data_IF_373565914478
#
_entry.id   IF_373565914478
#
_cell.length_a   1.000
_cell.length_b   1.000
_cell.length_c   1.000
_cell.angle_alpha   90.00
_cell.angle_beta   90.00
_cell.angle_gamma   90.00
#
_symmetry.space_group_name_H-M   'P 1'
#
loop_
_entity.id
_entity.type
_entity.pdbx_description
1 polymer ?
#
# COMPACT_ATOMS: atom_id res chain seq x y z
N UNK A 1 22.87 -1.81 -5.58
CA UNK A 1 22.26 -2.25 -6.33
C UNK A 1 21.03 -1.54 -5.94
N UNK A 2 20.02 -0.76 -6.71
CA UNK A 2 18.70 0.36 -6.11
C UNK A 2 17.87 -0.76 -5.28
N UNK A 3 17.57 -0.22 -4.40
CA UNK A 3 16.36 -0.63 -3.33
C UNK A 3 15.26 -0.53 -3.86
N UNK A 4 15.00 0.39 -4.91
CA UNK A 4 14.24 0.45 -5.79
C UNK A 4 13.38 -0.51 -7.14
N UNK A 5 12.87 -1.50 -6.28
CA UNK A 5 11.73 -2.92 -7.16
C UNK A 5 10.13 -2.29 -7.04
N UNK A 6 9.50 -2.95 -8.26
CA UNK A 6 8.03 -2.82 -8.40
C UNK A 6 7.35 -3.28 -7.13
N UNK A 7 8.20 -3.69 -5.71
CA UNK A 7 7.48 -3.78 -4.67
C UNK A 7 7.72 -2.46 -3.94
N UNK A 8 8.49 -1.61 -4.04
CA UNK A 8 9.29 -0.11 -3.51
C UNK A 8 9.29 0.85 -4.63
N UNK A 9 8.07 1.85 -4.93
CA UNK A 9 8.21 2.76 -5.68
C UNK A 9 8.57 4.04 -5.22
N UNK A 10 9.60 4.53 -6.17
CA UNK A 10 10.08 5.88 -6.05
C UNK A 10 9.77 6.75 -6.25
N UNK A 11 9.48 7.70 -5.37
CA UNK A 11 9.45 9.39 -5.29
C UNK A 11 10.43 9.99 -6.44
N UNK A 12 11.72 9.58 -6.86
CA UNK A 12 12.25 9.99 -7.61
C UNK A 12 12.30 9.58 -9.65
N UNK A 13 11.36 9.06 -9.80
CA UNK A 13 11.06 8.32 -10.97
C UNK A 13 10.06 9.00 -11.44
N UNK A 14 10.17 9.53 -12.62
CA UNK A 14 9.37 10.28 -12.96
C UNK A 14 7.50 9.60 -13.80
N UNK A 15 8.34 8.22 -14.33
CA UNK A 15 7.74 7.32 -15.23
C UNK A 15 6.48 6.56 -13.55
N UNK A 16 6.97 7.01 -12.31
CA UNK A 16 6.40 6.27 -11.41
C UNK A 16 5.26 7.11 -10.01
N UNK A 17 5.31 8.36 -10.43
CA UNK A 17 4.37 9.20 -10.29
C UNK A 17 3.15 9.40 -10.36
N UNK A 18 2.18 8.71 -10.95
CA UNK A 18 0.84 8.44 -10.65
C UNK A 18 0.64 7.21 -9.63
N UNK A 19 1.49 6.19 -8.95
CA UNK A 19 1.45 5.25 -7.99
C UNK A 19 1.84 5.79 -7.42
N UNK A 20 3.27 6.81 -6.68
CA UNK A 20 3.79 7.41 -6.05
C UNK A 20 2.06 8.65 -5.34
N UNK A 21 1.92 9.31 -6.02
CA UNK A 21 0.52 10.16 -5.29
C UNK A 21 -0.71 9.09 -4.81
N UNK A 22 -0.74 7.59 -6.01
CA UNK A 22 -2.12 7.19 -5.41
C UNK A 22 -1.46 6.54 -3.78
N UNK A 23 -0.11 6.47 -3.69
CA UNK A 23 0.32 5.70 -2.18
C UNK A 23 -0.16 6.92 -1.65
N UNK A 24 0.24 7.85 -1.31
CA UNK A 24 0.31 9.16 -0.60
C UNK A 24 -1.19 9.59 -0.54
N UNK A 25 -1.80 9.10 -1.61
CA UNK A 25 -3.29 9.97 -0.87
C UNK A 25 -4.12 8.87 0.32
N UNK A 26 -3.42 7.60 0.40
CA UNK A 26 -4.10 7.14 1.61
C UNK A 26 -4.05 7.70 2.78
N UNK A 27 -2.07 8.30 2.85
CA UNK A 27 -1.84 8.77 4.13
C UNK A 27 -2.45 10.49 4.27
N UNK A 28 -2.88 11.12 3.36
CA UNK A 28 -3.69 12.49 3.21
C UNK A 28 -5.10 11.99 3.56
N UNK A 29 -5.80 10.74 3.63
CA UNK A 29 -7.22 10.75 3.73
C UNK A 29 -7.28 10.23 5.29
N UNK A 30 -5.79 9.36 5.54
CA UNK A 30 -5.55 8.87 6.99
C UNK A 30 -5.46 10.53 8.04
N UNK A 31 -4.97 11.40 7.41
CA UNK A 31 -4.53 12.89 8.56
C UNK A 31 -5.77 13.13 9.95
N UNK A 32 -7.02 12.79 8.90
CA UNK A 32 -8.23 13.10 10.21
C UNK A 32 -8.12 12.00 11.25
N UNK A 33 -7.70 11.15 11.37
CA UNK A 33 -7.77 9.59 11.85
C UNK A 33 -6.50 9.95 12.98
N UNK A 34 -5.37 10.48 12.25
CA UNK A 34 -4.36 9.88 13.40
C UNK A 34 -4.46 10.86 14.44
N UNK A 35 -4.06 10.22 15.37
CA UNK A 35 -3.75 11.02 16.90
C UNK A 35 -3.17 10.33 18.18
N UNK A 36 -2.46 10.92 19.00
CA UNK A 36 -1.71 10.12 19.95
C UNK A 36 -0.56 9.39 19.31
N UNK A 37 -0.32 8.27 20.15
CA UNK A 37 0.84 7.09 20.19
C UNK A 37 1.21 6.45 18.64
N UNK A 38 1.55 6.56 17.31
CA UNK A 38 1.22 5.58 16.66
C UNK A 38 2.19 4.43 16.12
N UNK A 39 1.83 3.51 15.25
CA UNK A 39 2.45 2.85 15.00
C UNK A 39 2.26 2.60 13.32
N UNK A 40 3.36 2.55 12.71
CA UNK A 40 3.17 2.05 11.07
C UNK A 40 3.75 0.84 10.83
N UNK A 41 2.95 -0.03 10.33
CA UNK A 41 3.57 -1.38 9.93
C UNK A 41 3.82 -1.27 8.15
N UNK A 42 5.07 -1.43 7.71
CA UNK A 42 5.63 -1.20 6.67
C UNK A 42 5.86 -0.19 6.52
N UNK A 43 6.53 0.82 6.76
CA UNK A 43 6.71 2.54 6.38
C UNK A 43 6.98 2.44 5.04
N UNK A 44 8.01 1.19 4.34
CA UNK A 44 8.71 1.51 3.33
C UNK A 44 9.44 2.84 2.67
N UNK A 45 9.30 3.74 2.10
CA UNK A 45 10.46 4.73 1.48
C UNK A 45 10.08 5.94 2.94
N UNK A 46 9.34 6.18 3.78
CA UNK A 46 8.73 6.65 5.16
C UNK A 46 7.78 7.89 3.89
N UNK A 47 7.09 7.14 3.05
CA UNK A 47 6.66 8.67 2.23
C UNK A 47 5.11 9.27 3.05
N UNK A 48 5.00 8.95 4.02
CA UNK A 48 3.68 9.45 4.72
C UNK A 48 4.03 10.11 6.54
N UNK A 49 5.46 9.50 6.93
CA UNK A 49 5.94 10.49 7.78
C UNK A 49 5.88 11.54 8.34
N UNK A 50 6.01 12.55 7.13
CA UNK A 50 6.12 13.72 7.49
C UNK A 50 4.37 14.28 7.79
N UNK A 51 3.21 12.99 7.05
CA UNK A 51 2.19 13.73 7.65
C UNK A 51 1.56 13.46 8.94
N UNK A 52 2.59 11.93 8.81
CA UNK A 52 1.96 11.40 10.53
C UNK A 52 2.34 12.18 11.58
N UNK A 53 3.56 12.40 11.54
CA UNK A 53 3.87 13.19 11.99
C UNK A 53 3.70 14.64 13.09
N UNK A 54 3.34 15.09 12.03
CA UNK A 54 2.11 16.59 12.75
C UNK A 54 0.81 16.43 13.23
N UNK A 55 0.36 14.89 13.52
CA UNK A 55 -0.59 14.35 14.36
C UNK A 55 -0.32 13.68 15.47
N UNK A 56 0.69 12.56 15.30
CA UNK A 56 0.72 12.20 16.36
C UNK A 56 1.67 12.64 16.98
N UNK A 57 1.31 11.98 18.68
CA UNK A 57 2.33 12.46 19.55
C UNK A 57 3.55 11.41 19.92
N UNK A 58 3.66 10.53 19.69
CA UNK A 58 4.93 9.78 19.63
C UNK A 58 4.80 8.74 17.88
N UNK A 59 5.58 8.49 17.52
CA UNK A 59 5.88 7.67 16.36
C UNK A 59 6.70 6.75 15.88
N UNK A 60 6.02 5.25 15.56
CA UNK A 60 6.87 4.23 15.40
C UNK A 60 6.79 3.45 14.45
N UNK A 61 7.77 3.06 13.16
CA UNK A 61 7.53 2.02 12.68
C UNK A 61 8.35 0.88 12.18
N UNK A 62 7.52 0.17 11.53
CA UNK A 62 8.17 -1.05 11.81
C UNK A 62 8.54 -1.53 10.30
N UNK A 63 9.69 -2.39 9.87
CA UNK A 63 9.53 -2.98 8.10
C UNK A 63 10.77 -3.61 8.32
N UNK A 64 10.78 -4.80 7.13
CA UNK A 64 11.89 -5.82 7.00
C UNK A 64 12.66 -5.49 6.97
N UNK A 65 13.00 -4.11 5.86
CA UNK A 65 13.74 -3.95 5.13
C UNK A 65 14.75 -3.48 5.97
N UNK A 66 16.21 -3.72 6.19
CA UNK A 66 16.97 -2.77 7.90
C UNK A 66 17.38 -1.70 6.75
N UNK A 67 17.82 -1.70 6.08
CA UNK A 67 18.31 -0.34 5.18
C UNK A 67 17.32 0.70 5.26
N UNK A 68 16.64 -0.08 4.93
CA UNK A 68 15.46 1.54 4.91
C UNK A 68 15.16 1.78 6.29
N UNK A 69 14.88 1.22 7.31
CA UNK A 69 14.78 1.54 8.50
C UNK A 69 15.77 2.45 9.64
N UNK A 70 17.59 1.46 8.82
CA UNK A 70 18.55 2.86 9.48
C UNK A 70 18.35 4.09 8.67
N UNK A 71 18.04 3.92 7.10
CA UNK A 71 17.99 5.19 6.61
C UNK A 71 17.07 6.35 7.60
N UNK A 72 15.90 5.71 7.41
CA UNK A 72 14.80 6.64 7.75
C UNK A 72 15.12 7.04 9.29
N UNK A 73 15.92 6.59 10.45
CA UNK A 73 16.25 6.40 11.69
C UNK A 73 17.46 7.97 11.57
N UNK A 74 18.15 7.42 10.74
CA UNK A 74 19.03 8.89 10.27
C UNK A 74 18.55 10.02 9.70
N UNK A 75 17.16 9.91 9.16
CA UNK A 75 16.60 10.84 8.54
C UNK A 75 15.60 11.66 9.80
N UNK A 76 15.11 11.02 10.95
CA UNK A 76 14.45 11.28 11.62
C UNK A 76 14.68 10.50 13.10
N UNK A 77 15.66 11.21 13.88
CA UNK A 77 16.66 10.89 14.91
C UNK A 77 15.34 10.40 15.90
N UNK A 78 14.51 11.42 16.16
CA UNK A 78 13.81 11.57 17.14
C UNK A 78 12.56 10.59 17.28
N UNK A 79 12.50 9.39 16.15
CA UNK A 79 11.48 8.67 16.19
C UNK A 79 12.12 7.54 16.10
N UNK A 80 11.17 6.19 16.47
CA UNK A 80 11.80 5.02 16.39
C UNK A 80 11.29 4.21 15.61
N UNK A 81 12.34 3.64 14.29
CA UNK A 81 12.17 2.35 13.39
C UNK A 81 12.72 1.12 13.81
N UNK A 82 12.51 0.22 13.78
CA UNK A 82 12.75 -1.52 14.03
C UNK A 82 12.27 -2.00 12.77
N UNK A 83 13.84 -3.28 12.38
CA UNK A 83 13.89 -4.02 11.79
C UNK A 83 13.43 -5.39 11.80
N UNK A 84 12.13 -5.47 11.34
CA UNK A 84 12.15 -7.02 12.15
C UNK A 84 10.36 -7.32 10.81
N UNK A 85 10.39 -8.52 11.00
CA UNK A 85 9.27 -9.21 9.77
C UNK A 85 7.47 -9.30 10.89
N UNK A 86 7.18 -9.08 10.24
CA UNK A 86 5.48 -9.79 11.06
C UNK A 86 4.89 -10.10 10.37
N UNK A 87 4.08 -10.80 10.76
CA UNK A 87 3.48 -10.89 12.16
C UNK A 87 4.14 -12.22 12.34
N UNK A 88 4.38 -12.76 13.80
CA UNK A 88 3.88 -11.56 15.01
C UNK A 88 4.75 -10.39 15.09
N UNK A 89 3.93 -8.92 16.29
CA UNK A 89 4.63 -8.15 16.65
C UNK A 89 5.37 -8.61 17.64
N UNK A 90 6.61 -8.67 17.93
CA UNK A 90 7.24 -9.46 18.78
C UNK A 90 7.66 -8.41 19.57
N UNK A 91 7.63 -7.89 20.99
CA UNK A 91 7.88 -7.26 21.73
C UNK A 91 7.47 -5.75 21.39
N UNK A 92 6.04 -5.57 21.14
CA UNK A 92 5.04 -5.07 21.01
C UNK A 92 4.31 -5.33 21.94
N UNK A 93 4.09 -4.06 22.90
CA UNK A 93 3.12 -4.71 24.32
C UNK A 93 1.71 -4.20 23.70
N UNK A 94 0.53 -4.98 24.25
CA UNK A 94 -0.88 -4.68 24.50
C UNK A 94 -1.34 -3.49 24.20
N UNK A 95 -2.35 -3.14 23.58
CA UNK A 95 -2.82 -1.90 24.41
C UNK A 95 -2.09 -0.35 24.37
N UNK A 96 -0.66 -0.27 23.48
CA UNK A 96 0.08 0.26 23.52
C UNK A 96 -0.23 1.75 22.52
N UNK A 97 -0.95 1.39 21.28
CA UNK A 97 -0.81 2.44 20.77
C UNK A 97 -2.44 2.75 20.29
N UNK A 98 -2.63 4.09 20.27
CA UNK A 98 -3.77 4.98 19.53
C UNK A 98 -4.16 4.79 18.11
N UNK A 99 -3.27 5.00 17.29
CA UNK A 99 -3.40 5.00 15.78
C UNK A 99 -2.60 3.92 15.63
N UNK A 100 -2.75 3.00 14.27
CA UNK A 100 -2.21 2.08 13.37
C UNK A 100 -2.27 2.34 12.13
N UNK A 101 -1.14 2.76 10.98
CA UNK A 101 -1.34 3.01 9.68
C UNK A 101 -0.60 1.11 9.19
N UNK A 102 -1.48 1.02 8.10
CA UNK A 102 -0.42 0.01 7.29
C UNK A 102 -0.83 -0.07 6.02
N UNK A 103 -0.53 0.50 4.54
CA UNK A 103 -0.76 0.87 3.83
C UNK A 103 0.08 0.23 2.80
N UNK A 104 -0.80 -0.80 1.57
CA UNK A 104 0.02 -1.50 0.48
C UNK A 104 0.85 -2.80 1.54
N UNK A 105 0.14 -3.45 2.81
CA UNK A 105 1.36 -4.33 3.03
C UNK A 105 0.42 -5.63 3.29
N UNK A 106 -0.88 -5.71 3.82
CA UNK A 106 -1.77 -6.77 3.91
C UNK A 106 -1.21 -7.91 3.01
N UNK A 107 -1.21 -7.56 1.14
CA UNK A 107 -1.50 -8.51 0.50
C UNK A 107 -0.17 -9.12 0.30
N UNK A 108 0.93 -8.81 0.92
CA UNK A 108 2.34 -9.20 1.29
C UNK A 108 2.28 -10.18 2.71
N UNK A 109 1.32 -10.11 3.36
CA UNK A 109 1.07 -10.83 4.35
C UNK A 109 0.52 -12.59 4.45
N UNK A 110 1.62 -13.38 4.56
CA UNK A 110 0.94 -14.83 4.52
C UNK A 110 -0.07 -15.31 5.45
N UNK A 111 -0.07 -14.98 7.13
CA UNK A 111 -0.86 -14.89 7.81
C UNK A 111 -1.50 -13.56 8.27
N UNK A 112 -2.55 -13.50 6.88
CA UNK A 112 -3.42 -12.30 7.33
C UNK A 112 -4.14 -12.31 8.69
N UNK A 113 -4.97 -13.51 9.07
CA UNK A 113 -5.77 -13.71 10.04
C UNK A 113 -4.55 -13.53 11.72
N UNK A 114 -3.63 -13.70 11.30
CA UNK A 114 -2.52 -13.45 12.52
C UNK A 114 -2.62 -12.30 12.69
N UNK A 115 -2.21 -11.50 11.60
CA UNK A 115 -2.07 -9.99 11.17
C UNK A 115 -3.38 -9.29 12.04
N UNK A 116 -4.54 -9.15 10.96
CA UNK A 116 -5.79 -8.77 11.93
C UNK A 116 -5.24 -8.59 13.58
N UNK A 117 -4.95 -9.90 13.92
CA UNK A 117 -5.49 -10.07 15.50
C UNK A 117 -4.31 -9.68 16.43
N UNK A 118 -3.32 -9.31 15.84
CA UNK A 118 -2.13 -8.27 16.27
C UNK A 118 -2.49 -7.16 16.17
N UNK A 119 -2.65 -6.49 15.51
CA UNK A 119 -2.98 -5.34 15.41
C UNK A 119 -4.58 -4.87 16.43
N UNK A 120 -5.08 -5.72 16.59
CA UNK A 120 -6.18 -5.81 17.45
C UNK A 120 -5.69 -5.81 18.98
N UNK A 121 -4.97 -6.65 18.82
CA UNK A 121 -4.16 -6.68 20.37
C UNK A 121 -3.37 -5.56 21.03
N UNK A 122 -2.60 -4.77 20.02
CA UNK A 122 -1.68 -3.40 20.04
C UNK A 122 -2.56 -2.02 20.39
N UNK A 123 -3.60 -2.59 19.65
CA UNK A 123 -4.73 -0.85 19.54
C UNK A 123 -5.64 -0.89 21.49
N UNK A 124 -5.21 0.60 21.74
CA UNK A 124 -5.86 0.67 22.95
C UNK A 124 -7.47 0.77 22.85
N UNK A 125 -8.11 0.61 23.63
CA UNK A 125 -9.30 0.71 23.26
C UNK A 125 -10.02 1.74 23.18
N UNK A 126 -10.33 2.00 22.04
CA UNK A 126 -11.26 2.84 21.01
C UNK A 126 -10.26 3.39 20.07
N UNK A 127 -8.75 2.85 20.31
CA UNK A 127 -7.69 2.97 18.98
C UNK A 127 -8.39 2.62 17.77
N UNK A 128 -7.42 3.03 17.02
CA UNK A 128 -8.08 3.02 15.22
C UNK A 128 -7.13 2.14 14.24
N UNK A 129 -7.21 1.47 13.64
CA UNK A 129 -6.64 1.05 12.52
C UNK A 129 -7.05 1.56 11.17
N UNK A 130 -5.95 2.06 10.40
CA UNK A 130 -5.75 2.06 8.88
C UNK A 130 -5.30 1.44 8.19
N UNK A 131 -6.09 0.77 7.27
CA UNK A 131 -5.60 -0.34 6.01
C UNK A 131 -5.62 0.18 4.85
N UNK A 132 -5.15 0.16 3.80
CA UNK A 132 -5.09 0.21 2.56
C UNK A 132 -4.12 -1.08 1.74
N UNK A 133 -5.15 -1.15 0.39
CA UNK A 133 -4.14 -2.93 -0.26
C UNK A 133 -4.99 -2.65 -1.12
N UNK A 134 -4.55 -3.36 -2.44
CA UNK A 134 -5.00 -3.20 -3.78
C UNK A 134 -6.10 -3.61 -3.91
N UNK A 135 -7.24 -3.12 -4.61
CA UNK A 135 -8.57 -3.97 -5.21
C UNK A 135 -8.26 -4.95 -6.29
N UNK A 136 -8.40 -6.10 -5.81
CA UNK A 136 -8.19 -7.23 -6.84
C UNK A 136 -9.31 -6.81 -8.31
N UNK A 137 -10.58 -6.22 -8.31
CA UNK A 137 -11.55 -5.89 -9.49
C UNK A 137 -10.65 -5.04 -10.05
N UNK A 138 -9.49 -4.41 -9.69
CA UNK A 138 -8.85 -3.02 -10.69
C UNK A 138 -7.81 -3.61 -10.90
N UNK A 139 -7.01 -5.09 -10.23
CA UNK A 139 -6.24 -5.16 -10.94
C UNK A 139 -5.97 -5.72 -12.08
N UNK A 140 -4.79 -5.56 -12.81
CA UNK A 140 -4.48 -5.76 -14.23
C UNK A 140 -3.37 -6.98 -14.86
N UNK A 141 -2.50 -7.50 -13.68
CA UNK A 141 -2.01 -8.37 -13.89
C UNK A 141 -1.66 -9.08 -12.44
N UNK A 142 -1.36 -10.28 -12.85
CA UNK A 142 -1.05 -10.94 -10.65
C UNK A 142 0.24 -10.24 -10.95
N UNK A 143 0.78 -9.62 -9.58
CA UNK A 143 1.65 -9.34 -8.92
C UNK A 143 2.70 -10.50 -7.89
N UNK A 144 3.90 -10.66 -8.50
CA UNK A 144 4.65 -11.93 -7.87
C UNK A 144 4.72 -11.61 -6.20
N UNK A 145 4.78 -10.43 -5.96
CA UNK A 145 5.49 -10.12 -4.66
C UNK A 145 3.97 -10.25 -3.65
N UNK A 146 2.77 -10.23 -4.16
CA UNK A 146 1.41 -10.03 -3.46
C UNK A 146 1.61 -11.94 -3.03
N UNK A 147 0.85 -12.00 -2.29
CA UNK A 147 0.46 -13.53 -1.87
C UNK A 147 -1.40 -13.83 -2.16
N UNK A 148 -1.75 -12.50 -1.37
CA UNK A 148 -3.17 -12.47 -1.98
C UNK A 148 -3.67 -10.77 -2.77
N UNK A 149 -4.54 -10.80 -3.28
CA UNK A 149 -5.22 -9.67 -3.11
C UNK A 149 -7.01 -9.55 -3.02
N UNK A 150 -7.42 -9.10 -2.24
CA UNK A 150 -8.91 -9.04 -1.41
C UNK A 150 -9.65 -8.43 -2.67
N UNK A 151 -11.32 -8.75 -2.65
CA UNK A 151 -12.02 -8.24 -2.73
C UNK A 151 -12.57 -7.29 -1.71
N UNK A 152 -13.46 -6.32 -1.12
CA UNK A 152 -14.01 -5.46 -0.38
C UNK A 152 -14.67 -6.62 0.52
N UNK A 153 -15.45 -7.19 0.08
CA UNK A 153 -16.46 -8.69 1.25
C UNK A 153 -15.37 -9.52 1.68
N UNK A 154 -14.39 -9.92 0.97
CA UNK A 154 -13.17 -10.46 1.81
C UNK A 154 -12.38 -10.21 2.82
N UNK A 155 -11.98 -8.57 2.67
CA UNK A 155 -11.44 -7.95 3.70
C UNK A 155 -11.98 -7.14 4.71
N UNK A 156 -13.21 -7.54 4.68
CA UNK A 156 -14.34 -7.03 5.58
C UNK A 156 -14.27 -7.79 6.31
N UNK A 157 -14.85 -9.92 5.57
CA UNK A 157 -14.83 -10.78 6.72
C UNK A 157 -13.51 -10.87 7.23
N UNK A 158 -12.77 -10.48 6.94
CA UNK A 158 -11.11 -10.93 7.63
C UNK A 158 -11.03 -10.05 8.79
N UNK A 159 -11.77 -8.81 8.58
CA UNK A 159 -11.32 -7.70 9.49
C UNK A 159 -12.45 -7.86 10.64
N UNK A 160 -13.88 -8.80 10.65
CA UNK A 160 -14.74 -8.42 11.41
C UNK A 160 -14.46 -9.63 12.24
N UNK A 161 -13.67 -10.65 12.22
CA UNK A 161 -12.83 -11.67 12.96
C UNK A 161 -12.46 -10.90 14.46
N UNK A 162 -12.45 -9.88 14.27
CA UNK A 162 -11.23 -9.18 15.48
C UNK A 162 -12.35 -7.90 15.84
N UNK A 163 -12.88 -7.15 14.82
CA UNK A 163 -13.42 -5.76 14.72
C UNK A 163 -14.50 -5.75 14.66
N UNK A 164 -15.50 -5.12 15.46
CA UNK A 164 -16.59 -4.96 15.45
C UNK A 164 -17.28 -3.77 14.73
N UNK A 165 -16.46 -2.54 14.96
CA UNK A 165 -16.92 -0.79 14.23
C UNK A 165 -15.85 -0.86 12.72
N UNK A 166 -16.16 -1.59 11.74
CA UNK A 166 -15.36 -1.45 10.60
C UNK A 166 -16.23 -0.47 9.33
N UNK A 167 -14.79 0.27 8.91
CA UNK A 167 -16.33 1.00 7.72
C UNK A 167 -15.26 1.10 6.30
N UNK A 168 -15.95 0.46 6.06
CA UNK A 168 -15.13 0.08 4.32
C UNK A 168 -15.64 1.48 3.15
N UNK A 169 -14.42 2.13 3.21
CA UNK A 169 -13.94 2.96 1.99
C UNK A 169 -13.52 2.68 0.74
N UNK A 170 -12.98 3.27 -0.22
CA UNK A 170 -12.43 3.46 -1.59
C UNK A 170 -11.67 4.29 -1.96
N UNK A 171 -10.00 4.26 -2.55
CA UNK A 171 -9.61 5.20 -3.09
C UNK A 171 -10.09 5.42 -4.83
N UNK A 172 -10.54 6.61 -5.01
CA UNK A 172 -10.96 6.53 -6.82
C UNK A 172 -10.23 7.82 -7.02
N UNK A 173 -9.78 7.32 -8.28
CA UNK A 173 -9.30 8.46 -9.28
C UNK A 173 -10.59 9.28 -10.17
N UNK A 174 -10.16 10.83 -10.20
CA UNK A 174 -11.19 11.25 -11.40
C UNK A 174 -10.95 10.92 -12.58
N UNK A 175 -11.25 11.83 -13.84
CA UNK A 175 -11.03 11.52 -15.15
C UNK A 175 -9.74 11.33 -15.88
N UNK A 176 -8.84 11.61 -15.41
CA UNK A 176 -7.05 11.76 -15.24
C UNK A 176 -7.01 11.00 -15.14
N UNK A 177 -6.73 10.27 -13.94
CA UNK A 177 -6.30 8.85 -12.98
C UNK A 177 -6.81 7.86 -13.68
N UNK A 178 -8.38 7.76 -14.25
CA UNK A 178 -9.18 7.21 -15.06
C UNK A 178 -8.92 6.90 -16.61
N UNK A 179 -8.35 8.07 -17.23
CA UNK A 179 -7.29 8.33 -18.28
C UNK A 179 -6.24 7.28 -18.33
N UNK A 180 -5.25 7.58 -17.16
CA UNK A 180 -4.19 7.26 -17.15
C UNK A 180 -4.17 5.26 -17.18
N UNK A 181 -5.23 5.14 -16.24
CA UNK A 181 -5.38 3.35 -16.16
C UNK A 181 -5.98 2.88 -17.40
N UNK A 182 -7.21 3.47 -17.71
CA UNK A 182 -7.43 3.40 -19.18
C UNK A 182 -6.37 2.78 -20.46
N UNK A 183 -5.21 3.70 -20.51
CA UNK A 183 -4.02 3.61 -21.10
C UNK A 183 -3.09 2.66 -20.80
N UNK A 184 -2.84 2.67 -19.42
CA UNK A 184 -2.17 1.41 -19.00
C UNK A 184 -3.29 -0.10 -19.00
N UNK A 185 -4.08 0.01 -18.77
CA UNK A 185 -4.76 -1.08 -19.32
C UNK A 185 -4.83 -1.94 -20.57
N UNK A 186 -5.18 -1.02 -21.60
CA UNK A 186 -4.82 -1.08 -23.09
C UNK A 186 -2.90 -1.55 -23.24
N UNK A 187 -2.02 -1.12 -23.20
CA UNK A 187 -1.23 -1.44 -22.92
C UNK A 187 -0.51 -2.97 -22.00
N UNK A 188 -1.12 -2.96 -20.67
CA UNK A 188 -0.88 -4.09 -20.15
C UNK A 188 -1.62 -5.48 -21.21
N UNK A 189 -2.85 -5.38 -21.88
CA UNK A 189 -3.76 -6.14 -22.49
C UNK A 189 -2.88 -6.26 -23.74
N UNK A 190 -1.88 -5.64 -24.14
CA UNK A 190 -1.22 -6.16 -25.86
C UNK A 190 -0.15 -7.15 -25.04
N UNK A 191 1.05 -6.60 -23.85
CA UNK A 191 1.22 -8.01 -23.41
C UNK A 191 1.10 -9.13 -23.40
N UNK A 192 -0.23 -9.09 -22.43
CA UNK A 192 -0.72 -10.25 -22.23
C UNK A 192 -1.21 -10.96 -23.61
N UNK A 193 -1.94 -10.85 -24.48
CA UNK A 193 -2.03 -11.29 -26.03
C UNK A 193 -0.62 -11.74 -26.70
N UNK A 194 0.34 -11.57 -25.92
CA UNK A 194 1.78 -12.29 -26.26
C UNK A 194 1.98 -13.38 -25.51
N UNK A 195 1.61 -13.16 -24.36
CA UNK A 195 1.90 -13.99 -23.27
C UNK A 195 1.20 -15.54 -23.47
N UNK A 196 1.40 -16.23 -24.91
CA UNK A 196 0.56 -17.59 -25.75
C UNK A 196 0.60 -18.81 -24.53
N UNK A 197 1.48 -18.87 -23.69
CA UNK A 197 1.77 -19.78 -22.77
C UNK A 197 1.51 -19.44 -21.01
N UNK A 198 0.18 -18.46 -21.01
CA UNK A 198 0.13 -18.07 -20.00
C UNK A 198 0.85 -17.64 -18.52
N UNK A 199 2.37 -17.38 -19.01
CA UNK A 199 3.51 -17.50 -17.98
C UNK A 199 2.59 -16.69 -16.44
N UNK A 200 2.23 -15.88 -16.71
CA UNK A 200 1.64 -15.10 -15.57
C UNK A 200 0.75 -15.49 -14.87
N UNK A 201 0.07 -16.92 -15.48
CA UNK A 201 -0.71 -17.84 -14.60
C UNK A 201 -0.18 -18.66 -14.01
N UNK A 202 0.86 -19.55 -14.66
CA UNK A 202 1.38 -20.88 -14.18
C UNK A 202 2.76 -20.50 -13.93
N UNK A 203 3.63 -19.84 -13.97
CA UNK A 203 5.19 -20.11 -13.46
C UNK A 203 5.14 -19.51 -12.00
N UNK A 204 6.11 -19.92 -11.27
CA UNK A 204 5.85 -19.84 -9.37
C UNK A 204 6.80 -18.54 -9.30
N UNK A 205 5.79 -17.79 -8.51
CA UNK A 205 6.10 -16.66 -8.00
C UNK A 205 8.09 -15.71 -8.37
N UNK A 206 8.71 -16.88 -7.46
CA UNK A 206 9.98 -16.48 -7.96
C UNK A 206 11.16 -16.39 -9.16
N UNK A 207 10.20 -17.19 -9.92
CA UNK A 207 10.47 -16.68 -11.50
C UNK A 207 9.95 -15.92 -12.51
N UNK A 208 8.25 -15.76 -11.83
CA UNK A 208 7.82 -14.75 -12.59
C UNK A 208 8.40 -12.55 -12.08
N UNK A 209 9.21 -13.16 -11.01
CA UNK A 209 9.77 -11.77 -10.80
C UNK A 209 10.25 -11.07 -11.54
N UNK A 210 11.55 -11.22 -12.01
CA UNK A 210 12.31 -10.79 -13.04
C UNK A 210 11.60 -10.64 -14.36
N UNK A 211 10.97 -11.03 -14.94
CA UNK A 211 10.18 -10.77 -16.42
C UNK A 211 9.00 -9.37 -15.95
N UNK A 212 8.50 -10.13 -14.68
CA UNK A 212 7.44 -8.94 -14.45
C UNK A 212 8.01 -7.49 -13.68
N UNK A 213 9.20 -7.48 -13.42
CA UNK A 213 10.05 -6.29 -12.92
C UNK A 213 9.99 -5.36 -14.41
N UNK A 214 10.97 -6.43 -14.74
CA UNK A 214 11.24 -5.39 -16.47
C UNK A 214 10.15 -5.31 -17.32
N UNK A 215 9.08 -6.04 -17.29
CA UNK A 215 7.79 -5.73 -17.91
C UNK A 215 7.31 -4.28 -17.73
N UNK A 216 6.95 -4.50 -16.13
CA UNK A 216 6.13 -3.13 -15.12
C UNK A 216 7.20 -1.95 -16.14
N UNK A 217 8.21 -2.22 -15.28
CA UNK A 217 9.20 -0.65 -15.78
C UNK A 217 9.17 -0.32 -16.96
N UNK A 218 9.00 -1.29 -18.33
CA UNK A 218 9.18 -1.20 -19.46
C UNK A 218 7.67 -0.08 -19.80
N UNK A 219 6.60 -0.79 -19.06
CA UNK A 219 5.24 -0.43 -19.51
C UNK A 219 5.34 0.90 -18.94
N UNK A 220 5.78 1.94 -17.64
CA UNK A 220 5.78 2.69 -17.07
C UNK A 220 6.68 3.87 -18.10
N UNK A 221 7.47 3.34 -18.27
CA UNK A 221 8.36 4.21 -18.84
C UNK A 221 8.01 4.66 -20.19
N UNK A 222 6.98 3.85 -20.62
CA UNK A 222 6.23 4.23 -22.10
C UNK A 222 5.06 4.71 -22.15
N UNK A 223 4.68 4.86 -20.76
CA UNK A 223 3.18 5.14 -20.45
C UNK A 223 3.60 6.89 -20.34
N UNK A 224 4.43 6.89 -19.44
CA UNK A 224 5.35 8.36 -19.87
C UNK A 224 5.88 9.36 -20.87
N UNK A 225 6.56 8.32 -21.85
CA UNK A 225 6.80 9.12 -22.81
C UNK A 225 5.67 9.31 -24.13
N UNK A 226 4.84 8.41 -23.78
CA UNK A 226 3.61 8.46 -24.72
C UNK A 226 2.33 9.98 -24.09
N UNK A 227 2.41 10.34 -22.65
CA UNK A 227 1.89 11.32 -22.36
C UNK A 227 2.60 11.74 -20.88
N UNK A 228 3.72 12.20 -21.16
CA UNK A 228 4.65 12.89 -20.24
C UNK A 228 3.67 13.81 -19.32
N UNK A 229 3.25 14.82 -20.13
CA UNK A 229 1.88 15.99 -19.47
C UNK A 229 0.99 14.79 -18.25
N UNK A 230 0.16 14.11 -18.47
CA UNK A 230 -0.53 13.37 -17.91
C UNK A 230 0.45 13.10 -17.19
N UNK A 231 1.18 12.18 -16.80
CA UNK A 231 2.03 11.47 -15.80
C UNK A 231 2.25 12.08 -14.65
N UNK A 232 3.17 13.33 -15.49
CA UNK A 232 4.14 14.04 -14.75
C UNK A 232 3.07 15.38 -13.87
N UNK A 233 1.29 15.35 -14.50
CA UNK A 233 0.50 16.25 -14.14
C UNK A 233 -0.46 15.97 -12.91
N UNK A 234 -0.14 14.48 -12.95
CA UNK A 234 -0.88 13.70 -11.84
C UNK A 234 -0.49 13.87 -9.94
N UNK A 235 -1.50 14.58 -9.26
CA UNK A 235 -1.03 14.88 -7.83
C UNK A 235 -2.09 14.04 -7.24
N UNK A 236 -1.78 14.25 -5.42
CA UNK A 236 -2.75 13.62 -4.63
C UNK A 236 -4.43 13.99 -4.44
N UNK A 237 -4.21 15.58 -5.22
CA UNK A 237 -5.75 15.84 -5.08
C UNK A 237 -6.36 15.11 -6.29
N UNK A 238 -5.83 14.78 -7.23
CA UNK A 238 -6.81 13.74 -8.24
C UNK A 238 -7.21 12.07 -7.77
N UNK A 239 -6.84 12.28 -6.61
CA UNK A 239 -7.43 10.77 -6.06
C UNK A 239 -8.85 11.76 -4.87
N UNK A 240 -9.80 10.92 -4.48
CA UNK A 240 -10.57 10.85 -3.59
C UNK A 240 -10.72 9.36 -2.51
N UNK A 241 -11.28 10.00 -1.44
CA UNK A 241 -12.04 8.61 -0.54
C UNK A 241 -13.31 8.64 0.03
N UNK A 242 -13.74 7.83 -1.31
CA UNK A 242 -15.31 7.37 -0.98
C UNK A 242 -16.04 6.24 -0.57
N UNK A 243 -17.43 6.21 -0.72
CA UNK A 243 -17.64 4.74 -0.18
C UNK A 243 -17.43 3.87 -1.30
N UNK A 244 -17.19 2.42 -0.40
CA UNK A 244 -17.06 1.21 -1.18
C UNK A 244 -17.83 1.04 -2.38
N UNK A 245 -16.96 0.98 -3.62
CA UNK A 245 -17.87 0.34 -4.81
C UNK A 245 -16.84 -0.17 -5.38
N UNK A 246 -16.99 -1.12 -5.98
CA UNK A 246 -16.25 -2.34 -7.02
C UNK A 246 -14.72 -1.59 -7.94
N UNK A 247 -14.99 -0.51 -8.05
CA UNK A 247 -13.99 0.91 -8.87
C UNK A 247 -12.80 1.30 -8.43
N UNK A 248 -12.90 0.96 -6.80
CA UNK A 248 -12.00 1.25 -6.30
C UNK A 248 -10.51 1.02 -6.75
N UNK A 249 -9.64 1.83 -6.87
CA UNK A 249 -8.65 1.49 -7.57
C UNK A 249 -7.32 0.26 -5.93
N UNK A 250 -7.81 1.03 -4.70
CA UNK A 250 -7.60 0.26 -3.61
C UNK A 250 -8.70 0.91 -2.61
N UNK A 251 -8.88 -0.38 -1.63
CA UNK A 251 -9.71 -0.43 -0.68
C UNK A 251 -9.05 0.18 0.68
N UNK A 252 -9.67 0.75 1.43
CA UNK A 252 -9.19 1.52 2.46
C UNK A 252 -10.08 1.25 3.43
N UNK A 253 -9.63 0.75 5.07
CA UNK A 253 -10.27 0.12 5.78
C UNK A 253 -9.89 1.34 7.21
N UNK A 254 -10.82 1.65 8.44
CA UNK A 254 -11.03 2.06 9.32
C UNK A 254 -11.37 1.45 10.42
N UNK A 255 -10.61 0.50 11.05
CA UNK A 255 -10.92 -0.09 12.14
C UNK A 255 -10.93 0.13 13.54
N UNK A 256 -12.45 0.02 14.67
CA UNK A 256 -11.85 0.79 15.93
C UNK A 256 -11.93 -0.66 16.64
N UNK A 257 -11.11 -0.81 17.73
CA UNK A 257 -11.25 -1.24 19.12
C UNK A 257 -12.12 -0.79 19.94
#
# INVERSE_FOLDING_TARGET
MSIYTTEITSDKILSDNPLHHRLLSAYVFAKKYISGDVLELGCGEGRGIDIILKRSKSFTAIDKISEVTERLSRKYPNEKFISSSFPPLKNIENESFDTLISFQVIEHIKNDKLFIKEIHRILKPGGKALISTPNISMTLTRNPWHVREYTSQQLFDLASRNFKKIIMKGIYGNDKIKKYYDDNKKSVMKFKRLDVFNLEKYLPNFLYKIPYEFLNRMNRNKLHANDNSLVTSITTNDYSLENDNPKNLDLFLILEK
#
